data_IF_755933157449
#
_entry.id   IF_755933157449
#
_cell.length_a   1.000
_cell.length_b   1.000
_cell.length_c   1.000
_cell.angle_alpha   90.00
_cell.angle_beta   90.00
_cell.angle_gamma   90.00
#
_symmetry.space_group_name_H-M   'P 1'
#
loop_
_entity.id
_entity.type
_entity.pdbx_description
1 polymer ?
#
# COMPACT_ATOMS: atom_id res chain seq x y z
N UNK A 1 -3.85 9.12 4.83
CA UNK A 1 -2.45 8.64 4.66
C UNK A 1 -2.99 7.32 3.63
N UNK A 2 -2.82 7.04 2.87
CA UNK A 2 -2.61 6.04 1.77
C UNK A 2 -1.67 5.00 2.60
N UNK A 3 -1.97 3.42 2.04
CA UNK A 3 -1.32 2.58 2.51
C UNK A 3 -0.41 1.78 1.62
N UNK A 4 0.64 2.31 1.25
CA UNK A 4 1.69 2.03 -0.27
C UNK A 4 2.75 1.12 0.16
N UNK A 5 2.77 0.25 -0.54
CA UNK A 5 4.30 -1.21 0.26
C UNK A 5 5.30 -0.27 -0.01
N UNK A 6 5.69 1.04 -0.19
CA UNK A 6 6.82 1.56 -0.84
C UNK A 6 7.82 2.16 0.42
N UNK A 7 7.02 2.84 1.56
CA UNK A 7 7.55 3.85 2.40
C UNK A 7 9.22 3.51 2.41
N UNK A 8 9.80 4.18 3.42
CA UNK A 8 11.29 3.35 3.28
C UNK A 8 11.26 2.64 4.56
N UNK A 9 12.92 2.48 4.56
CA UNK A 9 13.15 1.49 5.67
C UNK A 9 12.62 1.70 7.03
N UNK A 10 12.83 2.99 7.12
CA UNK A 10 12.02 3.95 8.36
C UNK A 10 10.46 3.74 8.87
N UNK A 11 10.24 3.08 9.80
CA UNK A 11 8.53 2.94 9.71
C UNK A 11 8.15 2.11 9.13
N UNK A 12 8.64 1.53 8.15
CA UNK A 12 7.68 -0.04 7.55
C UNK A 12 7.94 -1.43 8.76
N UNK A 13 6.85 -2.27 8.33
CA UNK A 13 6.66 -3.27 9.14
C UNK A 13 6.39 -4.09 7.38
N UNK A 14 7.41 -5.48 8.17
CA UNK A 14 7.44 -6.61 6.75
C UNK A 14 6.48 -7.62 7.77
N UNK A 15 5.51 -7.24 6.53
CA UNK A 15 3.98 -8.26 6.07
C UNK A 15 4.07 -9.53 5.10
N UNK A 16 3.93 -10.46 4.65
CA UNK A 16 3.81 -11.65 3.91
C UNK A 16 2.27 -10.89 3.01
N UNK A 17 2.67 -10.81 1.43
CA UNK A 17 2.02 -10.39 0.76
C UNK A 17 1.89 -11.01 -0.33
N UNK A 18 0.78 -11.94 -0.75
CA UNK A 18 0.70 -12.89 -2.12
C UNK A 18 2.02 -13.91 -1.92
N UNK A 19 2.50 -14.15 -0.19
CA UNK A 19 3.20 -15.28 0.03
C UNK A 19 4.59 -15.04 -0.34
N UNK A 20 4.99 -13.31 -0.50
CA UNK A 20 6.00 -13.35 -0.53
C UNK A 20 6.45 -11.93 0.28
N UNK A 21 7.27 -11.89 1.53
CA UNK A 21 7.52 -10.73 2.39
C UNK A 21 7.62 -9.44 1.87
N UNK A 22 6.73 -8.60 2.20
CA UNK A 22 6.41 -7.03 1.40
C UNK A 22 6.55 -5.96 3.00
N UNK A 23 6.59 -4.64 2.54
CA UNK A 23 6.94 -3.87 3.46
C UNK A 23 5.86 -2.54 3.00
N UNK A 24 5.05 -2.49 4.20
CA UNK A 24 4.18 -1.73 4.71
C UNK A 24 4.47 -0.53 5.42
N UNK A 25 3.51 0.63 5.47
CA UNK A 25 3.57 1.61 6.41
C UNK A 25 3.36 1.11 7.54
N UNK A 26 3.87 1.21 8.89
CA UNK A 26 3.74 0.95 10.01
C UNK A 26 2.83 2.69 11.01
N UNK A 27 3.46 3.48 10.19
CA UNK A 27 3.19 5.22 10.63
C UNK A 27 2.13 5.22 10.91
N UNK A 28 0.72 5.37 10.07
CA UNK A 28 -1.16 5.04 10.41
C UNK A 28 -1.06 4.87 11.86
N UNK A 29 -1.05 3.48 11.82
CA UNK A 29 -1.36 2.43 13.20
C UNK A 29 -0.85 3.42 14.34
N UNK A 30 0.93 3.31 14.08
CA UNK A 30 1.45 3.83 15.37
C UNK A 30 1.17 5.31 15.85
N UNK A 31 0.44 6.17 14.71
CA UNK A 31 -0.33 7.60 14.95
C UNK A 31 -1.43 7.57 15.67
N UNK A 32 -2.09 6.56 15.32
CA UNK A 32 -3.21 6.43 16.00
C UNK A 32 -3.34 6.11 17.26
N UNK A 33 -2.54 5.52 17.69
CA UNK A 33 -1.81 4.84 18.50
C UNK A 33 -1.48 6.06 20.16
N UNK A 34 -0.43 6.52 19.46
CA UNK A 34 0.11 7.50 19.93
C UNK A 34 -1.38 9.19 20.31
N UNK A 35 -1.93 8.91 19.54
CA UNK A 35 -2.90 10.36 19.33
C UNK A 35 -4.32 9.54 20.21
N UNK A 36 -4.08 8.19 20.53
CA UNK A 36 -5.33 7.79 21.18
C UNK A 36 -6.66 7.92 20.75
N UNK A 37 -6.05 7.83 18.97
CA UNK A 37 -7.27 7.71 18.32
C UNK A 37 -7.41 6.45 17.59
N UNK A 38 -8.73 6.09 17.26
CA UNK A 38 -9.37 5.15 16.10
C UNK A 38 -8.84 5.14 14.76
N UNK A 39 -8.52 4.57 14.28
CA UNK A 39 -7.88 4.11 12.70
C UNK A 39 -9.17 3.23 11.91
N UNK A 40 -9.71 3.64 10.82
CA UNK A 40 -10.61 2.79 10.59
C UNK A 40 -9.86 2.80 8.80
N UNK A 41 -9.60 1.64 8.06
CA UNK A 41 -8.92 1.09 7.20
C UNK A 41 -9.98 1.03 5.85
N UNK A 42 -10.04 1.66 4.88
CA UNK A 42 -11.15 1.61 3.96
C UNK A 42 -10.37 1.57 2.37
N UNK A 43 -11.11 0.89 1.59
CA UNK A 43 -10.54 0.56 0.05
C UNK A 43 -11.63 1.06 -0.60
N UNK A 44 -11.72 1.58 -1.59
CA UNK A 44 -12.00 1.99 -2.56
C UNK A 44 -12.61 1.56 -3.79
N UNK A 45 -13.57 0.23 -4.26
CA UNK A 45 -13.33 -0.31 -5.45
C UNK A 45 -14.19 0.17 -6.19
N UNK A 46 -14.05 0.25 -7.91
CA UNK A 46 -14.37 0.36 -8.35
C UNK A 46 -15.56 -0.68 -9.38
N UNK A 47 -17.06 -0.12 -8.96
CA UNK A 47 -17.98 -1.26 -9.64
C UNK A 47 -18.57 -0.25 -11.18
N UNK A 48 -18.03 0.67 -12.10
CA UNK A 48 -18.82 1.18 -12.67
C UNK A 48 -18.25 2.33 -13.35
N UNK A 49 -18.97 2.91 -14.29
CA UNK A 49 -18.61 4.76 -14.04
C UNK A 49 -19.60 5.29 -13.23
N UNK A 50 -18.44 6.27 -12.56
CA UNK A 50 -19.13 7.07 -11.42
C UNK A 50 -19.62 6.02 -9.98
N UNK A 51 -19.51 4.69 -10.16
CA UNK A 51 -20.31 3.85 -8.91
C UNK A 51 -18.95 3.16 -8.16
N UNK A 52 -19.03 3.60 -6.93
CA UNK A 52 -17.70 2.75 -5.90
C UNK A 52 -18.22 1.72 -4.89
N UNK A 53 -17.80 1.22 -4.39
CA UNK A 53 -18.21 0.29 -3.05
C UNK A 53 -16.94 0.49 -2.51
N UNK A 54 -17.01 1.09 -1.03
CA UNK A 54 -16.14 1.55 0.02
C UNK A 54 -16.50 0.13 0.96
N UNK A 55 -14.72 -0.96 1.25
CA UNK A 55 -14.81 -1.91 1.79
C UNK A 55 -13.89 -1.01 3.29
N UNK A 56 -14.16 -1.21 4.83
CA UNK A 56 -13.66 -1.31 5.48
C UNK A 56 -13.30 -3.07 6.55
N UNK A 57 -12.32 -2.79 7.36
CA UNK A 57 -11.69 -4.19 8.05
C UNK A 57 -12.06 -3.58 9.32
N UNK A 58 -12.96 -2.65 9.70
CA UNK A 58 -13.57 -2.23 10.57
C UNK A 58 -12.66 -1.28 11.17
N UNK A 59 -13.07 -1.05 12.14
CA UNK A 59 -12.13 -0.06 13.25
C UNK A 59 -11.49 -0.46 14.52
N UNK A 60 -10.15 -0.38 14.30
CA UNK A 60 -8.92 -0.33 15.54
C UNK A 60 -8.72 0.61 16.52
N UNK A 61 -8.19 0.76 17.36
CA UNK A 61 -8.28 1.98 18.75
C UNK A 61 -6.84 1.12 19.28
N UNK A 62 -5.91 0.84 18.51
CA UNK A 62 -4.74 0.66 19.20
C UNK A 62 -3.75 1.39 20.09
N UNK A 63 -3.68 0.90 21.85
CA UNK A 63 -3.09 1.23 22.60
C UNK A 63 -1.64 1.15 23.15
N UNK A 64 -1.50 -0.08 21.98
CA UNK A 64 0.41 -0.73 22.27
C UNK A 64 0.82 -1.00 20.94
N UNK A 65 2.07 -0.57 20.80
CA UNK A 65 2.82 -1.44 19.85
C UNK A 65 2.40 -2.51 19.14
N UNK A 66 2.11 -3.41 20.05
CA UNK A 66 1.61 -4.73 19.53
C UNK A 66 0.73 -4.99 18.48
N UNK A 67 -0.57 -3.63 19.34
CA UNK A 67 -1.78 -3.40 18.58
C UNK A 67 -2.12 -2.97 17.30
N UNK A 68 -0.60 -2.01 17.31
CA UNK A 68 -0.68 -1.16 16.20
C UNK A 68 -0.41 -1.76 15.11
N UNK A 69 0.75 -2.67 14.99
CA UNK A 69 1.29 -4.06 14.06
C UNK A 69 -0.21 -5.02 14.03
N UNK A 70 -1.02 -5.36 14.35
CA UNK A 70 -1.70 -6.20 14.79
C UNK A 70 -3.11 -5.31 13.75
N UNK A 71 -3.40 -4.65 13.67
CA UNK A 71 -4.46 -3.56 12.95
C UNK A 71 -3.93 -3.45 11.60
N UNK A 72 -2.34 -3.25 11.85
CA UNK A 72 -1.66 -2.96 10.05
C UNK A 72 -2.07 -4.55 8.88
N UNK A 73 -1.54 -5.45 9.98
CA UNK A 73 -1.45 -6.62 9.46
C UNK A 73 -3.05 -7.22 9.17
N UNK A 74 -4.06 -7.13 10.16
CA UNK A 74 -5.19 -7.25 9.47
C UNK A 74 -6.06 -6.44 8.40
N UNK A 75 -5.51 -5.29 8.62
CA UNK A 75 -5.70 -4.21 7.06
C UNK A 75 -5.20 -4.66 5.84
N UNK A 76 -3.54 -5.28 5.85
CA UNK A 76 -2.65 -5.85 5.03
C UNK A 76 -3.56 -7.13 4.22
N UNK A 77 -4.22 -8.00 4.83
CA UNK A 77 -4.64 -9.23 4.63
C UNK A 77 -5.80 -9.09 4.01
N UNK A 78 -6.67 -7.86 4.38
CA UNK A 78 -7.32 -7.34 3.52
C UNK A 78 -7.13 -6.81 2.08
N UNK A 79 -6.41 -6.31 1.93
CA UNK A 79 -5.91 -5.53 0.98
C UNK A 79 -5.23 -6.77 -0.12
N UNK A 80 -4.62 -7.59 0.32
CA UNK A 80 -4.38 -8.81 -0.54
C UNK A 80 -5.82 -9.66 -0.95
N UNK A 81 -7.05 -9.49 -0.21
CA UNK A 81 -7.73 -10.65 -0.68
C UNK A 81 -8.56 -9.31 -1.62
N UNK A 82 -8.18 -8.11 -1.53
CA UNK A 82 -8.80 -7.22 -2.76
C UNK A 82 -7.90 -7.14 -3.48
N UNK A 83 -6.75 -7.17 -3.74
CA UNK A 83 -5.95 -7.24 -4.69
C UNK A 83 -5.99 -8.80 -5.83
N UNK A 84 -6.64 -9.86 -4.42
CA UNK A 84 -6.45 -11.21 -5.88
C UNK A 84 -7.89 -11.01 -6.17
N UNK A 85 -9.03 -10.51 -5.65
CA UNK A 85 -10.18 -10.42 -6.65
C UNK A 85 -10.55 -9.14 -7.26
N UNK A 86 -9.31 -8.31 -7.24
CA UNK A 86 -9.64 -7.58 -8.62
C UNK A 86 -8.74 -6.71 -8.88
N UNK A 87 -7.45 -7.66 -9.59
CA UNK A 87 -6.10 -7.12 -10.17
C UNK A 87 -5.82 -5.89 -10.97
N UNK A 88 -6.69 -5.80 -11.57
CA UNK A 88 -6.80 -5.04 -12.62
C UNK A 88 -7.11 -3.46 -12.05
N UNK A 89 -7.71 -3.45 -10.69
CA UNK A 89 -7.40 -2.38 -9.99
C UNK A 89 -6.65 -1.68 -9.49
N UNK A 90 -5.65 -2.88 -8.97
CA UNK A 90 -4.75 -3.04 -8.78
C UNK A 90 -3.15 -1.67 -9.15
N UNK A 91 -3.48 -0.25 -9.02
CA UNK A 91 -2.77 0.61 -10.06
C UNK A 91 -1.56 0.35 -8.91
N UNK A 92 -0.38 -0.41 -9.26
CA UNK A 92 1.01 -0.24 -8.66
C UNK A 92 1.87 -0.81 -9.73
N UNK A 93 2.77 0.03 -9.65
CA UNK A 93 3.93 0.06 -11.16
C UNK A 93 5.07 -0.05 -10.50
N UNK A 94 5.46 -0.13 -9.54
CA UNK A 94 6.71 0.02 -8.52
C UNK A 94 7.06 -1.41 -8.42
N UNK A 95 8.01 -1.71 -7.73
CA UNK A 95 8.27 -3.55 -7.35
C UNK A 95 8.24 -3.32 -5.91
N UNK A 96 6.86 -4.42 -5.69
CA UNK A 96 6.37 -4.29 -4.02
C UNK A 96 7.52 -5.01 -3.53
N UNK A 97 7.90 -6.07 -3.97
CA UNK A 97 9.02 -6.76 -2.82
C UNK A 97 10.40 -6.61 -3.30
N UNK A 98 10.42 -5.35 -3.60
CA UNK A 98 12.06 -4.63 -3.79
C UNK A 98 12.47 -5.24 -2.26
N UNK A 99 13.96 -5.56 -2.06
CA UNK A 99 15.05 -5.71 -1.61
C UNK A 99 15.62 -3.82 -1.04
N UNK A 100 15.47 -3.49 0.17
CA UNK A 100 15.74 -1.97 0.16
C UNK A 100 17.52 -2.04 0.35
N UNK A 101 18.19 -2.98 0.51
CA UNK A 101 19.40 -3.01 0.33
C UNK A 101 20.05 -2.73 -1.28
N UNK A 102 18.98 -3.31 -2.30
CA UNK A 102 19.13 -3.23 -3.59
C UNK A 102 18.98 -1.85 -4.17
N UNK A 103 19.68 -1.06 -4.06
CA UNK A 103 20.11 0.56 -5.00
C UNK A 103 19.09 0.53 -5.83
N UNK A 104 18.72 2.21 -5.73
CA UNK A 104 17.43 2.22 -6.82
C UNK A 104 18.07 1.91 -8.11
N UNK A 105 17.62 1.49 -8.85
CA UNK A 105 17.48 1.36 -10.52
C UNK A 105 17.62 2.77 -11.43
N UNK A 106 18.76 2.94 -11.68
CA UNK A 106 18.86 3.74 -12.73
C UNK A 106 17.61 3.95 -13.49
N UNK A 107 16.97 5.20 -13.04
CA UNK A 107 15.80 4.89 -14.69
C UNK A 107 16.36 5.72 -15.35
N UNK A 108 16.20 4.68 -16.91
CA UNK A 108 16.62 4.53 -17.91
C UNK A 108 15.69 5.62 -18.35
N UNK A 109 15.99 7.25 -18.57
CA UNK A 109 15.57 8.09 -19.51
C UNK A 109 15.36 7.73 -20.90
N UNK A 110 14.38 6.81 -21.25
CA UNK A 110 14.69 6.98 -22.47
C UNK A 110 13.93 8.61 -23.41
N UNK A 111 14.79 8.86 -24.11
CA UNK A 111 14.84 10.12 -24.98
C UNK A 111 13.79 10.19 -25.96
N UNK A 112 12.35 10.88 -25.66
CA UNK A 112 11.37 10.96 -26.32
C UNK A 112 11.42 10.83 -27.47
N UNK A 113 10.72 10.41 -28.41
CA UNK A 113 11.27 10.17 -29.86
C UNK A 113 11.23 11.74 -30.34
N UNK A 114 11.85 12.52 -30.33
CA UNK A 114 11.53 13.81 -31.51
C UNK A 114 11.14 13.49 -32.44
N UNK A 115 9.58 13.93 -32.25
CA UNK A 115 9.07 13.53 -33.56
C UNK A 115 9.36 13.66 -35.61
N UNK A 116 9.21 12.81 -36.05
CA UNK A 116 8.94 13.11 -37.26
C UNK A 116 8.19 13.88 -37.57
N UNK A 117 9.30 14.59 -38.31
CA UNK A 117 9.19 16.34 -38.73
C UNK A 117 8.07 15.90 -40.40
N UNK A 118 6.98 16.20 -40.05
CA UNK A 118 6.47 15.51 -41.43
C UNK A 118 6.79 17.22 -42.55
N UNK A 119 6.93 16.51 -44.07
CA UNK A 119 7.48 17.53 -44.67
C UNK A 119 5.47 17.95 -45.51
#
# INVERSE_FOLDING_TARGET
MQIDPWGGAQGSHTIDFCGVPARFQLGPFAIARVAHAPVVPVFAVRMGIRRYELRSVGRFDPTTPAEAVAALAATVRAYERLVRERPQQWLMFDDVWRDPQAGTPAYEMVPQASGLRRR
#
